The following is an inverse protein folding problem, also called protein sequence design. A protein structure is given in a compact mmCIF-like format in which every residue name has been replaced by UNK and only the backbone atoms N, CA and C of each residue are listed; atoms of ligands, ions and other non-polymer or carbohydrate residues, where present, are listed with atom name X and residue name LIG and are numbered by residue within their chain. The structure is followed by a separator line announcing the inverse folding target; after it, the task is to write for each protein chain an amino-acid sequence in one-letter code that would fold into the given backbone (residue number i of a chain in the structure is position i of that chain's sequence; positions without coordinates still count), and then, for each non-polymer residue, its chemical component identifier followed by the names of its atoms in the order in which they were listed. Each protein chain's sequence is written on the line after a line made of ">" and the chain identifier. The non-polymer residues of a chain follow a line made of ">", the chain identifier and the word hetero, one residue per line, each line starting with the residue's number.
data_IF_978142674224
#
_entry.id   IF_978142674224
#
_cell.length_a   1.000
_cell.length_b   1.000
_cell.length_c   1.000
_cell.angle_alpha   90.00
_cell.angle_beta   90.00
_cell.angle_gamma   90.00
#
_symmetry.space_group_name_H-M   'P 1'
#
loop_
_entity.id
_entity.type
_entity.pdbx_description
1 polymer ?
#
# COMPACT_ATOMS: atom_id res chain seq x y z
N UNK A 1 -2.50 -19.99 0.76
CA UNK A 1 -1.95 -18.71 0.13
C UNK A 1 -0.52 -18.38 1.22
N UNK A 2 0.67 -18.15 1.57
CA UNK A 2 1.42 -17.75 2.55
C UNK A 2 2.23 -16.44 1.75
N UNK A 3 2.09 -15.46 2.84
CA UNK A 3 2.02 -13.92 2.11
C UNK A 3 4.32 -14.11 1.64
N UNK A 4 3.93 -13.02 0.24
CA UNK A 4 5.31 -12.92 -0.16
C UNK A 4 6.22 -11.72 0.30
N UNK A 5 5.75 -11.42 1.86
CA UNK A 5 6.42 -10.29 2.45
C UNK A 5 7.38 -11.22 3.30
N UNK A 6 8.74 -10.94 3.06
CA UNK A 6 10.11 -11.19 4.24
C UNK A 6 9.75 -10.88 4.96
N UNK A 7 9.40 -11.74 6.52
CA UNK A 7 9.25 -10.95 7.81
C UNK A 7 10.86 -10.56 7.63
N UNK A 8 10.93 -9.18 7.84
CA UNK A 8 12.41 -8.63 8.18
C UNK A 8 12.61 -9.29 9.82
N UNK A 9 13.92 -9.56 9.75
CA UNK A 9 13.95 -10.46 11.23
C UNK A 9 13.77 -9.67 12.48
N UNK A 10 13.54 -10.58 13.12
CA UNK A 10 13.76 -10.27 14.58
C UNK A 10 12.60 -9.15 14.95
N UNK A 11 11.66 -8.55 13.87
CA UNK A 11 10.86 -7.47 14.25
C UNK A 11 9.71 -8.13 15.25
N UNK A 12 9.31 -7.44 16.07
CA UNK A 12 7.93 -7.49 16.87
C UNK A 12 6.85 -6.84 16.05
N UNK A 13 5.42 -7.19 15.97
CA UNK A 13 4.46 -6.33 15.57
C UNK A 13 4.29 -5.30 15.94
N UNK A 14 4.15 -4.11 15.38
CA UNK A 14 3.75 -2.74 15.56
C UNK A 14 2.28 -2.23 15.16
N UNK A 15 1.93 -1.58 16.19
CA UNK A 15 0.41 -1.16 15.87
C UNK A 15 0.74 0.49 15.69
N UNK A 16 0.04 1.31 14.86
CA UNK A 16 0.41 2.25 13.82
C UNK A 16 -1.28 2.90 13.39
N UNK A 17 -1.35 4.18 13.65
CA UNK A 17 -2.11 4.57 12.80
C UNK A 17 -2.35 4.48 11.83
N UNK A 18 -3.17 4.16 10.71
CA UNK A 18 -3.54 4.21 8.99
C UNK A 18 -3.42 5.54 8.72
N UNK A 19 -3.53 6.49 8.88
CA UNK A 19 -3.27 7.92 8.32
C UNK A 19 -2.24 8.26 8.46
N UNK A 20 -1.64 7.87 9.97
CA UNK A 20 -0.05 8.18 10.20
C UNK A 20 1.04 7.44 9.30
N UNK A 21 0.84 6.88 8.67
CA UNK A 21 1.71 5.95 7.32
C UNK A 21 2.24 6.58 6.73
N UNK A 22 3.04 6.41 5.94
CA UNK A 22 3.54 6.78 4.51
C UNK A 22 3.83 5.35 3.71
N UNK A 23 3.68 5.42 2.46
CA UNK A 23 3.88 4.16 1.50
C UNK A 23 4.63 4.47 0.19
N UNK A 24 5.74 4.09 0.16
CA UNK A 24 6.77 4.01 -1.13
C UNK A 24 6.30 2.60 -2.05
N UNK A 25 6.32 3.39 -3.40
CA UNK A 25 6.24 2.42 -4.06
C UNK A 25 6.48 3.37 -5.38
N UNK A 26 7.54 2.61 -5.94
CA UNK A 26 8.12 3.41 -7.82
C UNK A 26 8.64 4.36 -7.42
N UNK A 27 9.37 5.07 -6.20
CA UNK A 27 9.81 6.27 -6.03
C UNK A 27 8.61 7.06 -5.49
N UNK A 28 7.72 6.98 -5.57
CA UNK A 28 6.18 7.64 -5.10
C UNK A 28 6.11 7.53 -3.74
N UNK A 29 5.49 8.38 -3.25
CA UNK A 29 5.04 8.39 -1.75
C UNK A 29 3.53 8.76 -1.81
N UNK A 30 2.57 8.13 -1.23
CA UNK A 30 1.24 7.78 -0.92
C UNK A 30 0.99 8.05 0.52
N UNK A 31 -0.01 9.28 1.11
CA UNK A 31 0.04 9.26 2.05
C UNK A 31 -1.20 8.48 2.81
N UNK A 32 -0.95 8.12 4.09
CA UNK A 32 -2.34 6.76 4.70
C UNK A 32 -1.94 6.03 4.49
N UNK A 33 -2.63 4.69 5.01
CA UNK A 33 -3.62 3.55 4.49
C UNK A 33 -5.14 3.86 4.66
N UNK A 34 -5.90 4.05 3.57
CA UNK A 34 -7.13 4.07 3.12
C UNK A 34 -8.31 3.02 4.09
N UNK A 35 -9.42 2.83 4.33
CA UNK A 35 -10.51 1.86 4.68
C UNK A 35 -11.13 1.18 3.26
N UNK A 36 -11.30 2.78 2.10
CA UNK A 36 -11.78 2.46 0.85
C UNK A 36 -11.74 3.21 -0.24
N UNK A 37 -11.44 2.75 -1.55
CA UNK A 37 -11.66 3.45 -2.92
C UNK A 37 -12.32 4.24 -2.45
N UNK A 38 -12.90 4.96 -2.27
CA UNK A 38 -13.95 6.07 -2.06
C UNK A 38 -13.78 7.46 -1.44
N UNK A 39 -12.30 7.15 -0.54
CA UNK A 39 -11.37 7.71 0.52
C UNK A 39 -10.87 8.76 -0.58
N UNK A 40 -10.34 8.76 -1.97
CA UNK A 40 -9.66 9.51 -3.11
C UNK A 40 -10.21 9.70 -4.01
N UNK A 41 -10.02 10.59 -5.03
CA UNK A 41 -11.32 10.99 -6.07
C UNK A 41 -10.82 9.91 -7.44
N UNK A 42 -11.97 9.68 -8.39
CA UNK A 42 -11.46 9.01 -9.04
C UNK A 42 -10.16 8.92 -10.21
N UNK A 43 -9.13 7.99 -10.18
CA UNK A 43 -8.01 8.27 -10.69
C UNK A 43 -7.00 8.37 -10.02
N UNK A 44 -6.95 8.83 -8.56
CA UNK A 44 -6.24 8.78 -7.72
C UNK A 44 -5.57 7.49 -7.22
N UNK A 45 -4.42 7.96 -6.84
CA UNK A 45 -3.21 6.37 -6.22
C UNK A 45 -3.99 6.90 -4.86
N UNK A 46 -3.81 5.39 -3.95
CA UNK A 46 -4.11 5.23 -2.64
C UNK A 46 -3.70 3.95 -2.70
N UNK A 47 -2.96 3.89 -0.79
CA UNK A 47 -2.93 2.28 -0.23
C UNK A 47 -4.44 2.32 0.34
N UNK A 48 -5.07 0.80 0.76
CA UNK A 48 -5.54 0.27 1.56
C UNK A 48 -5.18 -1.26 1.96
N UNK A 49 -5.90 -1.56 2.79
CA UNK A 49 -6.06 -3.30 2.87
C UNK A 49 -6.96 -4.11 2.77
N UNK A 50 -6.93 -4.60 1.56
CA UNK A 50 -8.27 -5.49 0.86
C UNK A 50 -8.91 -6.18 1.97
N UNK A 51 -9.93 -6.98 0.82
CA UNK A 51 -10.44 -8.17 1.83
C UNK A 51 -9.96 -9.67 1.75
N UNK A 52 -8.98 -9.82 1.46
CA UNK A 52 -7.79 -10.53 1.54
C UNK A 52 -6.66 -9.95 2.77
N UNK A 53 -6.88 -9.22 3.49
CA UNK A 53 -6.14 -9.28 4.14
C UNK A 53 -4.67 -7.88 3.92
N UNK A 54 -4.43 -8.03 2.27
CA UNK A 54 -3.25 -7.81 2.19
C UNK A 54 -2.99 -6.20 2.00
N UNK A 55 -2.04 -5.61 2.03
CA UNK A 55 -2.02 -4.24 1.77
C UNK A 55 -1.70 -3.48 0.27
N UNK A 56 -2.53 -3.39 -0.14
CA UNK A 56 -2.74 -3.05 -1.73
C UNK A 56 -2.55 -1.47 -2.25
N UNK A 57 -1.61 -1.31 -3.41
CA UNK A 57 -1.69 -0.23 -3.63
C UNK A 57 -2.65 -0.41 -4.96
N UNK A 58 -3.34 0.95 -5.04
CA UNK A 58 -4.75 0.77 -6.28
C UNK A 58 -4.54 2.43 -7.08
N UNK A 59 -5.66 2.66 -8.01
CA UNK A 59 -6.17 3.95 -7.80
C UNK A 59 -7.11 3.35 -8.37
N UNK A 60 -8.25 4.46 -7.71
CA UNK A 60 -10.00 4.50 -7.82
C UNK A 60 -10.07 4.66 -9.29
N UNK A 61 -10.97 3.96 -9.63
CA UNK A 61 -11.72 3.23 -10.90
C UNK A 61 -10.36 3.11 -11.83
N UNK A 62 -8.99 2.59 -11.74
CA UNK A 62 -7.99 2.02 -12.48
C UNK A 62 -6.76 1.18 -11.96
N UNK A 63 -5.92 1.42 -12.89
CA UNK A 63 -4.84 0.23 -12.35
C UNK A 63 -3.82 0.95 -12.04
N UNK A 64 -3.38 0.35 -10.62
CA UNK A 64 -1.97 1.28 -10.06
C UNK A 64 -0.49 0.99 -10.64
N UNK A 65 -1.00 -0.52 -11.79
CA UNK A 65 0.35 -1.47 -12.10
C UNK A 65 0.39 -0.58 -13.21
N UNK A 66 -0.70 -0.23 -14.41
CA UNK A 66 -0.99 0.54 -15.70
C UNK A 66 -0.21 2.17 -15.06
N UNK A 67 -0.80 2.65 -14.15
CA UNK A 67 -0.46 4.22 -13.59
C UNK A 67 0.95 4.02 -13.18
N UNK A 68 1.31 3.46 -12.40
CA UNK A 68 2.54 3.82 -12.14
C UNK A 68 4.02 2.63 -12.76
N UNK A 69 3.76 2.32 -13.48
CA UNK A 69 4.45 1.25 -13.77
C UNK A 69 4.62 -0.31 -13.17
N UNK A 70 4.17 -0.50 -12.43
CA UNK A 70 4.50 -1.94 -11.37
C UNK A 70 4.08 -3.31 -12.12
N UNK A 71 5.31 -3.87 -11.41
CA UNK A 71 5.17 -5.35 -11.63
C UNK A 71 4.84 -6.61 -10.63
N UNK A 72 4.72 -7.47 -10.63
CA UNK A 72 4.99 -8.71 -9.59
C UNK A 72 6.69 -8.85 -9.53
N UNK A 73 6.70 -8.50 -7.74
CA UNK A 73 8.24 -8.12 -7.16
C UNK A 73 8.75 -6.55 -7.19
N UNK A 74 8.37 -5.68 -7.44
CA UNK A 74 8.21 -4.77 -7.35
C UNK A 74 8.23 -4.47 -5.56
N UNK A 75 9.32 -3.22 -5.21
CA UNK A 75 9.12 -3.47 -3.31
C UNK A 75 8.32 -1.97 -3.33
N UNK A 76 7.69 -2.33 -2.23
CA UNK A 76 7.10 -1.59 -1.65
C UNK A 76 7.24 -1.58 0.05
N UNK A 77 7.74 -0.25 0.51
CA UNK A 77 7.82 0.16 1.88
C UNK A 77 7.24 1.43 2.48
N UNK A 78 6.31 0.43 3.75
CA UNK A 78 6.06 0.74 4.75
C UNK A 78 6.64 2.03 5.54
N UNK A 79 6.77 3.19 5.71
CA UNK A 79 7.26 4.02 7.04
C UNK A 79 6.02 4.84 8.08
N UNK A 80 6.70 4.52 8.79
CA UNK A 80 6.00 5.29 10.21
C UNK A 80 6.68 6.15 10.58
N UNK A 81 5.51 7.51 11.15
CA UNK A 81 6.13 8.52 11.00
C UNK A 81 6.48 8.67 12.79
#
# INVERSE_FOLDING_TARGET
>A
FEPAFRKAGGGGWARFKAGEAAIVVAGREIAGVHHTYAEVAPGDVLALVGSEGHLEIAVREGSAARRLGLRSGDRVVLRLR
#
